data_IF_606879088940
#
_entry.id   IF_606879088940
#
_cell.length_a   1.000
_cell.length_b   1.000
_cell.length_c   1.000
_cell.angle_alpha   90.00
_cell.angle_beta   90.00
_cell.angle_gamma   90.00
#
_symmetry.space_group_name_H-M   'P 1'
#
loop_
_entity.id
_entity.type
_entity.pdbx_description
1 polymer ?
#
# COMPACT_ATOMS: atom_id res chain seq x y z
N UNK A 1 1.69 1.19 19.54
CA UNK A 1 2.30 1.32 18.11
C UNK A 1 1.16 0.69 17.30
N UNK A 2 0.77 1.17 16.01
CA UNK A 2 -0.51 0.81 15.09
C UNK A 2 0.32 0.34 13.65
N UNK A 3 -0.34 -1.41 14.01
CA UNK A 3 0.25 -1.88 12.20
C UNK A 3 -1.49 -1.72 11.26
N UNK A 4 -1.29 -0.98 10.44
CA UNK A 4 -2.38 -0.94 9.28
C UNK A 4 -3.18 -2.36 8.72
N UNK A 5 -1.82 -3.19 9.09
CA UNK A 5 -2.48 -4.68 7.94
C UNK A 5 -1.53 -5.65 8.62
N UNK A 6 -1.95 -6.73 9.26
CA UNK A 6 -1.47 -7.42 9.66
C UNK A 6 -1.84 -8.95 9.02
N UNK A 7 -0.81 -9.66 8.55
CA UNK A 7 -1.30 -10.78 7.45
C UNK A 7 -0.35 -12.21 8.37
N UNK A 8 -0.77 -13.22 8.05
CA UNK A 8 -0.35 -14.39 8.43
C UNK A 8 -0.38 -15.54 7.07
N UNK A 9 0.36 -15.42 6.59
CA UNK A 9 0.57 -16.47 5.12
C UNK A 9 0.14 -17.96 5.96
N UNK A 10 0.08 -18.71 4.84
CA UNK A 10 -0.57 -20.06 5.19
C UNK A 10 1.12 -21.18 5.34
N UNK A 11 2.42 -20.53 5.77
CA UNK A 11 3.27 -20.70 6.02
C UNK A 11 4.30 -20.25 6.76
N UNK A 12 3.28 -19.76 7.49
CA UNK A 12 3.33 -19.13 9.27
C UNK A 12 4.86 -17.55 8.95
N UNK A 13 4.48 -17.54 7.68
CA UNK A 13 5.65 -16.07 7.44
C UNK A 13 4.25 -15.14 7.52
N UNK A 14 4.90 -14.13 8.76
CA UNK A 14 4.10 -12.35 9.16
C UNK A 14 4.35 -11.63 7.99
N UNK A 15 3.72 -10.97 7.82
CA UNK A 15 3.32 -9.61 6.84
C UNK A 15 2.94 -8.60 7.52
N UNK A 16 3.65 -7.48 7.99
CA UNK A 16 3.26 -6.21 8.77
C UNK A 16 3.21 -5.14 7.39
N UNK A 17 2.14 -3.94 7.34
CA UNK A 17 1.99 -3.16 6.51
C UNK A 17 1.52 -1.67 7.07
N UNK A 18 2.42 -0.91 6.55
CA UNK A 18 1.82 0.42 6.94
C UNK A 18 1.34 1.40 5.37
N UNK A 19 -0.05 1.52 5.58
CA UNK A 19 -0.29 1.68 4.49
C UNK A 19 -0.42 4.07 4.53
N UNK A 20 0.01 4.03 3.39
CA UNK A 20 0.37 5.58 2.85
C UNK A 20 -0.03 5.69 1.26
N UNK A 21 -1.21 6.78 1.71
CA UNK A 21 -1.43 7.03 0.74
C UNK A 21 -1.04 8.26 -0.57
N UNK A 22 0.54 9.00 -0.28
CA UNK A 22 0.88 10.35 -0.74
C UNK A 22 2.80 9.60 -0.60
N UNK A 23 2.85 9.87 -1.49
CA UNK A 23 4.72 10.26 -1.74
C UNK A 23 4.90 11.01 -0.35
N UNK A 24 5.62 9.95 0.19
CA UNK A 24 6.26 10.48 1.82
C UNK A 24 7.28 10.67 1.36
N UNK A 25 7.84 12.59 2.15
CA UNK A 25 8.74 13.23 2.23
C UNK A 25 10.00 12.17 3.14
N UNK A 26 11.31 12.90 2.67
CA UNK A 26 12.32 12.37 3.53
C UNK A 26 12.38 12.03 5.00
N UNK A 27 12.24 13.14 5.75
CA UNK A 27 11.73 12.87 7.39
C UNK A 27 11.09 12.12 7.36
N UNK A 28 9.57 11.77 6.99
CA UNK A 28 8.63 10.54 6.76
C UNK A 28 9.29 9.25 6.96
N UNK A 29 10.68 9.01 5.94
CA UNK A 29 11.19 7.76 5.90
C UNK A 29 12.05 7.01 7.08
N UNK A 30 12.49 8.09 7.83
CA UNK A 30 13.01 7.94 8.82
C UNK A 30 12.38 7.53 9.97
N UNK A 31 10.93 7.83 10.34
CA UNK A 31 9.99 7.70 11.40
C UNK A 31 9.27 6.06 10.51
N UNK A 32 9.40 6.00 9.07
CA UNK A 32 8.48 4.91 9.06
C UNK A 32 9.68 3.94 9.19
N UNK A 33 10.84 3.83 8.55
CA UNK A 33 11.87 2.65 8.95
C UNK A 33 11.81 2.12 10.59
N UNK A 34 11.58 3.23 11.54
CA UNK A 34 11.72 3.10 13.18
C UNK A 34 10.47 2.66 13.65
N UNK A 35 9.37 2.55 12.77
CA UNK A 35 8.07 2.08 13.55
C UNK A 35 8.18 0.26 13.26
N UNK A 36 8.95 0.38 11.59
CA UNK A 36 8.30 -0.98 10.95
C UNK A 36 10.09 -2.03 11.68
N UNK A 37 10.93 -1.22 12.48
CA UNK A 37 12.05 -1.88 13.48
C UNK A 37 11.61 -2.19 14.67
N UNK A 38 11.17 -1.32 15.27
CA UNK A 38 10.04 -1.57 16.77
C UNK A 38 9.08 -2.45 16.51
N UNK A 39 8.45 -3.06 15.36
CA UNK A 39 7.21 -3.82 15.29
C UNK A 39 8.18 -5.68 15.16
N UNK A 40 9.27 -4.76 14.55
CA UNK A 40 10.09 -6.47 14.26
C UNK A 40 10.54 -6.99 15.89
N UNK A 41 11.12 -5.75 16.63
CA UNK A 41 11.74 -6.68 18.00
C UNK A 41 10.40 -6.59 18.69
N UNK A 42 9.22 -6.11 18.95
CA UNK A 42 8.46 -6.59 19.85
C UNK A 42 7.79 -7.80 19.48
N UNK A 43 7.82 -8.41 17.90
CA UNK A 43 7.57 -9.77 17.54
C UNK A 43 8.41 -10.46 17.62
N UNK A 44 10.03 -9.91 17.92
CA UNK A 44 10.66 -11.35 18.20
C UNK A 44 11.47 -11.70 19.46
N UNK A 45 10.19 -10.47 20.27
CA UNK A 45 10.34 -10.76 21.72
C UNK A 45 9.48 -11.91 22.33
N UNK A 46 8.29 -12.39 21.00
CA UNK A 46 7.62 -13.39 21.75
C UNK A 46 7.82 -14.76 20.89
N UNK A 47 8.48 -14.04 19.60
CA UNK A 47 8.67 -15.26 18.70
C UNK A 47 10.16 -15.26 17.69
N UNK A 48 10.95 -15.35 18.74
CA UNK A 48 12.26 -14.87 18.61
C UNK A 48 12.77 -15.74 16.72
N UNK A 49 12.37 -16.87 16.41
CA UNK A 49 12.47 -17.70 15.15
C UNK A 49 11.58 -17.65 14.15
N UNK A 50 10.54 -16.64 14.07
CA UNK A 50 9.53 -16.12 13.54
C UNK A 50 10.25 -15.45 11.87
N UNK A 51 9.74 -15.89 10.83
CA UNK A 51 10.02 -15.15 9.02
C UNK A 51 8.55 -14.43 9.47
N UNK A 52 9.15 -12.62 9.56
CA UNK A 52 8.70 -11.87 9.39
C UNK A 52 9.23 -10.43 8.46
N UNK A 53 8.09 -10.01 7.99
CA UNK A 53 8.13 -8.62 6.88
C UNK A 53 7.46 -7.52 7.62
N UNK A 54 8.02 -6.52 7.59
CA UNK A 54 7.42 -5.12 7.55
C UNK A 54 7.72 -4.53 6.51
N UNK A 55 6.25 -3.85 5.93
CA UNK A 55 6.55 -3.08 4.56
C UNK A 55 5.76 -1.81 4.90
N UNK A 56 6.60 -0.53 4.17
CA UNK A 56 5.28 0.08 3.28
C UNK A 56 4.28 -0.25 1.93
N UNK A 57 2.79 -0.20 2.09
CA UNK A 57 2.36 -0.14 1.40
C UNK A 57 1.80 1.38 0.81
N UNK A 58 1.70 1.30 -0.79
CA UNK A 58 1.21 2.09 -1.53
C UNK A 58 -0.06 2.06 -1.94
N UNK A 59 -0.78 1.99 -2.10
CA UNK A 59 -2.56 1.45 -2.62
C UNK A 59 -2.41 1.49 -4.25
N UNK A 60 -1.77 3.05 -4.47
CA UNK A 60 -1.92 3.69 -5.69
C UNK A 60 -0.60 4.27 -6.22
N UNK A 61 -0.50 4.40 -7.08
CA UNK A 61 0.67 5.02 -8.19
C UNK A 61 -0.06 6.66 -8.65
N UNK A 62 0.36 7.53 -7.88
CA UNK A 62 0.27 8.78 -8.52
C UNK A 62 0.94 8.94 -9.74
N UNK A 63 1.48 8.69 -10.37
CA UNK A 63 2.67 9.47 -11.57
C UNK A 63 1.66 8.52 -12.82
N UNK A 64 0.58 7.03 -12.43
CA UNK A 64 0.42 6.85 -13.87
C UNK A 64 -0.04 7.57 -14.72
N UNK A 65 -0.16 6.98 -16.11
CA UNK A 65 1.10 5.62 -16.89
C UNK A 65 2.36 5.62 -16.39
N UNK A 66 3.21 6.62 -15.67
CA UNK A 66 4.56 6.61 -15.47
C UNK A 66 4.79 5.67 -14.36
N UNK A 67 5.85 5.06 -14.34
CA UNK A 67 6.68 3.98 -13.12
C UNK A 67 6.62 4.84 -11.77
N UNK A 68 6.22 4.69 -10.84
CA UNK A 68 6.64 5.37 -9.49
C UNK A 68 8.26 5.46 -9.19
N UNK A 69 8.11 6.64 -9.12
CA UNK A 69 9.46 7.43 -9.26
C UNK A 69 10.36 7.48 -7.39
N UNK A 70 11.29 6.00 -7.36
CA UNK A 70 11.35 5.56 -6.20
C UNK A 70 12.51 6.42 -5.72
N UNK A 71 13.46 7.42 -6.07
CA UNK A 71 14.54 8.21 -5.87
C UNK A 71 14.52 8.85 -4.56
N UNK A 72 13.12 9.50 -4.11
CA UNK A 72 13.46 9.92 -3.05
C UNK A 72 13.22 8.85 -1.55
N UNK A 73 13.31 7.71 -1.72
CA UNK A 73 13.39 6.96 -0.69
C UNK A 73 14.81 6.27 -0.77
N UNK A 74 15.58 6.58 -1.77
CA UNK A 74 16.74 5.88 -1.72
C UNK A 74 18.19 6.18 -0.31
N UNK A 75 18.58 4.79 0.23
CA UNK A 75 19.36 4.85 1.34
C UNK A 75 19.04 4.69 2.95
N UNK A 76 17.24 5.12 3.35
CA UNK A 76 16.57 4.33 4.30
C UNK A 76 15.82 3.04 4.28
N UNK A 77 15.19 2.93 3.07
CA UNK A 77 14.71 1.75 2.62
C UNK A 77 14.95 0.90 1.72
N UNK A 78 14.64 -0.47 1.62
CA UNK A 78 15.20 -1.49 1.01
C UNK A 78 13.73 -1.23 -0.17
N UNK A 79 13.51 -0.56 -1.20
CA UNK A 79 12.70 -0.17 -2.19
C UNK A 79 12.46 -1.48 -2.91
N UNK A 80 12.92 -3.03 -3.04
CA UNK A 80 12.46 -3.86 -3.49
C UNK A 80 11.81 -4.64 -2.71
N UNK A 81 12.26 -4.60 -1.66
CA UNK A 81 11.47 -5.49 -0.28
C UNK A 81 11.13 -4.93 0.55
N UNK A 82 10.85 -3.89 0.84
CA UNK A 82 9.80 -2.60 2.35
C UNK A 82 9.36 -2.48 1.57
N UNK A 83 8.55 -1.68 0.30
CA UNK A 83 8.04 -1.01 -0.35
C UNK A 83 7.47 -1.55 -1.34
N UNK A 84 6.28 -1.90 -1.37
CA UNK A 84 5.09 -2.46 -2.42
C UNK A 84 3.92 -0.93 -2.97
N UNK A 85 4.06 -1.23 -4.35
CA UNK A 85 3.05 -0.07 -4.94
C UNK A 85 2.03 -0.34 -5.81
N UNK A 86 0.86 -0.18 -5.27
CA UNK A 86 -0.16 -0.16 -6.60
C UNK A 86 -0.16 -2.08 -7.12
N UNK A 87 -0.22 -2.25 -8.56
CA UNK A 87 -0.11 -3.71 -8.69
C UNK A 87 0.82 -4.43 -7.37
N UNK A 88 2.15 -4.19 -7.18
CA UNK A 88 2.53 -4.98 -6.16
C UNK A 88 2.26 -5.39 -5.28
N UNK A 89 1.49 -4.44 -4.52
CA UNK A 89 0.81 -4.51 -3.01
C UNK A 89 -0.78 -5.60 -3.26
N UNK A 90 -1.49 -5.17 -4.13
CA UNK A 90 -2.92 -5.37 -4.44
C UNK A 90 -2.69 -6.77 -4.92
N UNK A 91 -1.90 -7.37 -5.73
CA UNK A 91 -1.45 -8.82 -6.63
C UNK A 91 -0.90 -9.88 -5.22
N UNK A 92 -0.13 -9.34 -4.45
CA UNK A 92 0.65 -10.04 -3.09
C UNK A 92 -0.34 -9.97 -2.80
N UNK A 93 -1.95 -9.47 -2.35
CA UNK A 93 -2.99 -9.60 -1.18
C UNK A 93 -3.81 -10.73 -1.76
N UNK A 94 -4.36 -10.16 -3.26
CA UNK A 94 -5.55 -11.29 -3.80
C UNK A 94 -4.94 -11.92 -4.82
N UNK A 95 -3.46 -12.03 -5.19
CA UNK A 95 -3.21 -12.78 -6.34
C UNK A 95 -2.78 -11.96 -7.44
N UNK A 96 -2.73 -12.83 -8.72
CA UNK A 96 -2.08 -12.04 -10.02
C UNK A 96 -3.58 -11.49 -10.62
N UNK A 97 -3.19 -10.30 -11.09
CA UNK A 97 -4.24 -9.71 -11.92
C UNK A 97 -5.32 -8.40 -10.77
N UNK A 98 -4.98 -9.07 -9.44
CA UNK A 98 -6.34 -8.62 -8.06
C UNK A 98 -6.14 -7.24 -8.48
N UNK A 99 -5.22 -6.15 -9.05
CA UNK A 99 -5.26 -5.04 -9.06
C UNK A 99 -6.06 -4.67 -10.37
N UNK A 100 -6.05 -5.09 -11.52
CA UNK A 100 -6.27 -4.87 -12.82
C UNK A 100 -8.37 -5.42 -12.11
N UNK A 101 -8.66 -6.33 -11.57
CA UNK A 101 -9.77 -6.18 -11.15
C UNK A 101 -10.18 -5.40 -10.01
N UNK A 102 -9.28 -4.65 -9.57
CA UNK A 102 -10.12 -3.58 -8.80
C UNK A 102 -10.36 -2.43 -9.87
N UNK A 103 -9.71 -1.89 -10.16
CA UNK A 103 -9.66 -1.00 -10.81
C UNK A 103 -10.70 -1.29 -12.09
N UNK A 104 -11.03 -2.33 -12.74
CA UNK A 104 -12.71 -2.45 -13.51
C UNK A 104 -13.37 -2.41 -12.41
N UNK A 105 -13.69 -2.77 -11.19
CA UNK A 105 -14.80 -2.59 -10.05
C UNK A 105 -15.08 -1.04 -10.32
N UNK A 106 -13.81 -0.11 -10.05
CA UNK A 106 -14.22 1.32 -10.22
C UNK A 106 -14.34 1.20 -10.82
N UNK A 107 -14.17 1.24 -12.37
CA UNK A 107 -14.46 1.77 -13.88
C UNK A 107 -16.05 1.39 -13.89
N UNK A 108 -16.75 0.13 -13.59
CA UNK A 108 -17.86 -0.58 -13.86
C UNK A 108 -18.77 0.26 -12.84
N UNK A 109 -18.29 0.87 -11.53
CA UNK A 109 -19.26 1.30 -10.63
C UNK A 109 -19.32 3.00 -11.06
N UNK A 110 -18.11 3.66 -11.50
CA UNK A 110 -18.27 5.27 -12.74
C UNK A 110 -18.89 4.86 -13.27
N UNK A 111 -19.28 4.34 -14.21
CA UNK A 111 -19.99 4.31 -15.64
C UNK A 111 -21.70 4.42 -14.63
N UNK A 112 -21.82 3.25 -13.81
CA UNK A 112 -23.08 2.95 -13.24
C UNK A 112 -23.80 4.54 -12.44
N UNK A 113 -22.94 4.82 -11.46
CA UNK A 113 -23.11 6.08 -11.03
C UNK A 113 -22.72 7.44 -11.75
N UNK A 114 -22.69 7.38 -13.01
CA UNK A 114 -22.33 8.46 -14.12
C UNK A 114 -23.53 9.71 -13.97
N UNK A 115 -24.66 8.69 -14.14
CA UNK A 115 -26.27 9.62 -14.67
C UNK A 115 -26.36 10.45 -13.15
N UNK A 116 -26.07 10.16 -11.42
CA UNK A 116 -26.55 10.55 -10.89
C UNK A 116 -25.24 11.79 -10.69
N UNK A 117 -23.91 11.21 -10.48
CA UNK A 117 -23.29 12.26 -10.74
C UNK A 117 -22.88 13.30 -11.90
N UNK A 118 -23.43 13.54 -12.95
CA UNK A 118 -24.04 14.47 -13.98
C UNK A 118 -25.79 15.03 -13.17
N UNK A 119 -26.29 14.15 -13.05
CA UNK A 119 -27.26 15.34 -12.33
C UNK A 119 -27.04 15.98 -10.98
N UNK A 120 -26.30 15.42 -10.45
CA UNK A 120 -26.09 16.33 -9.16
C UNK A 120 -24.91 17.51 -9.39
N UNK A 121 -24.52 17.47 -10.39
CA UNK A 121 -23.65 18.66 -11.26
C UNK A 121 -24.34 19.69 -11.84
N UNK A 122 -25.36 18.96 -12.45
CA UNK A 122 -26.15 20.14 -13.52
C UNK A 122 -27.05 21.36 -12.74
N UNK A 123 -26.94 20.60 -11.36
CA UNK A 123 -27.27 22.32 -10.72
C UNK A 123 -26.59 23.71 -10.46
N UNK A 124 -25.03 23.27 -10.54
CA UNK A 124 -24.37 24.24 -10.98
C UNK A 124 -23.93 24.88 -12.08
N UNK A 125 -24.43 23.80 -13.73
CA UNK A 125 -24.31 24.43 -14.85
C UNK A 125 -25.68 25.90 -14.95
N UNK A 126 -25.03 27.36 -14.93
CA UNK A 126 -25.64 28.44 -15.10
C UNK A 126 -26.29 28.40 -16.59
#
# INVERSE_FOLDING_TARGET
MKVDLFLVSKRDEVFMFDLKTVKPNKGDFISYKRNMLEWLAVYFYQHSIAKVNTLIAIPYNPYEPQQYARWTMKGMLDLKQEVVVAEEFWDFLGGEGAYTDLLECFEQAGIALRPEIDKYFSKFQK
#
